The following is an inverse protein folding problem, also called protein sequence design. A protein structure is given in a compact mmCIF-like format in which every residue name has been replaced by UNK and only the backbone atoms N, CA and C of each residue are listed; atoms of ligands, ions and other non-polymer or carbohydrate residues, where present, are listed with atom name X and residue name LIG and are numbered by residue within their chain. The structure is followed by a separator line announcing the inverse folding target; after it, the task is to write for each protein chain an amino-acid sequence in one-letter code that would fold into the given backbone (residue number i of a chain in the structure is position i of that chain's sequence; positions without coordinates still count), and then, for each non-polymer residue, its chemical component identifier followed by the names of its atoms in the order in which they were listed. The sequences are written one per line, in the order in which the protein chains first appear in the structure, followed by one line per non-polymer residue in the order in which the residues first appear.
data_IF_506736735916
#
_entry.id   IF_506736735916
#
_cell.length_a   1.000
_cell.length_b   1.000
_cell.length_c   1.000
_cell.angle_alpha   90.00
_cell.angle_beta   90.00
_cell.angle_gamma   90.00
#
_symmetry.space_group_name_H-M   'P 1'
#
loop_
_entity.id
_entity.type
_entity.pdbx_description
1 polymer ?
#
# COMPACT_ATOMS: atom_id res chain seq x y z
N UNK A 1 4.82 27.50 -19.15
CA UNK A 1 5.23 27.03 -17.86
C UNK A 1 4.22 26.08 -17.84
N UNK A 2 4.60 24.83 -17.91
CA UNK A 2 4.11 23.58 -17.92
C UNK A 2 3.38 23.24 -16.84
N UNK A 3 1.96 23.56 -16.21
CA UNK A 3 1.32 23.37 -15.09
C UNK A 3 1.18 21.89 -14.48
N UNK A 4 2.81 21.25 -13.98
CA UNK A 4 2.42 20.08 -13.37
C UNK A 4 1.78 19.78 -12.30
N UNK A 5 1.49 18.89 -12.69
CA UNK A 5 -0.43 18.14 -11.44
C UNK A 5 0.40 18.01 -10.27
N UNK A 6 -0.03 18.06 -9.21
CA UNK A 6 -0.34 17.96 -7.60
C UNK A 6 0.10 15.93 -7.38
N UNK A 7 1.21 16.01 -6.51
CA UNK A 7 1.38 14.63 -6.10
C UNK A 7 1.26 14.53 -4.60
N UNK A 8 -0.05 13.17 -4.35
CA UNK A 8 0.21 13.20 -2.78
C UNK A 8 0.78 11.76 -2.84
N UNK A 9 1.65 11.28 -1.88
CA UNK A 9 2.33 10.18 -1.31
C UNK A 9 1.84 10.11 0.40
N UNK A 10 1.18 8.90 0.10
CA UNK A 10 0.95 8.30 1.59
C UNK A 10 1.81 7.26 2.13
N UNK A 11 2.52 8.14 3.25
CA UNK A 11 3.54 7.63 4.04
C UNK A 11 2.90 5.92 4.61
N UNK A 12 1.52 6.23 5.00
CA UNK A 12 0.90 4.74 5.76
C UNK A 12 2.00 4.91 7.40
N UNK A 13 1.67 6.08 7.95
CA UNK A 13 2.34 6.34 9.45
C UNK A 13 1.52 4.93 9.83
N UNK A 14 1.03 4.36 10.16
CA UNK A 14 0.50 3.32 11.25
C UNK A 14 0.90 2.67 11.09
N UNK A 15 1.47 1.95 9.99
CA UNK A 15 1.87 1.00 9.27
C UNK A 15 3.29 0.66 9.06
N UNK A 16 4.55 -0.33 8.69
CA UNK A 16 5.30 -0.40 8.09
C UNK A 16 5.69 -0.76 6.53
N UNK A 17 4.48 -0.74 6.25
CA UNK A 17 4.22 -1.28 4.81
C UNK A 17 4.67 -0.86 3.95
N UNK A 18 5.20 1.10 4.19
CA UNK A 18 5.59 1.73 3.51
C UNK A 18 7.36 2.30 3.88
N UNK A 19 8.24 1.87 2.91
CA UNK A 19 9.32 3.10 3.44
C UNK A 19 9.75 3.80 3.69
N UNK A 20 9.91 4.15 4.98
CA UNK A 20 9.86 6.14 5.21
C UNK A 20 10.83 6.94 4.43
N UNK A 21 12.03 5.83 4.43
CA UNK A 21 13.26 6.33 3.38
C UNK A 21 12.84 6.70 2.26
N UNK A 22 12.29 5.63 1.40
CA UNK A 22 12.20 6.05 0.21
C UNK A 22 10.99 6.66 -0.07
N UNK A 23 9.99 7.11 0.40
CA UNK A 23 8.64 7.98 0.21
C UNK A 23 9.47 9.54 0.46
N UNK A 24 10.46 9.71 1.42
CA UNK A 24 11.24 10.86 1.44
C UNK A 24 12.04 11.54 0.18
N UNK A 25 12.71 10.04 -0.08
CA UNK A 25 14.05 10.25 -1.65
C UNK A 25 12.83 10.36 -2.88
N UNK A 26 11.49 9.70 -2.84
CA UNK A 26 10.57 10.15 -4.15
C UNK A 26 10.36 11.57 -3.91
N UNK A 27 9.77 12.05 -2.65
CA UNK A 27 9.07 12.96 -2.69
C UNK A 27 10.22 14.59 -2.77
N UNK A 28 11.66 14.21 -2.28
CA UNK A 28 12.35 15.20 -2.79
C UNK A 28 13.01 15.00 -3.79
N UNK A 29 13.03 14.08 -4.74
CA UNK A 29 13.06 13.82 -6.33
C UNK A 29 12.23 14.92 -6.91
N UNK A 30 10.97 14.45 -6.69
CA UNK A 30 9.21 15.51 -7.38
C UNK A 30 9.82 16.80 -7.06
N UNK A 31 10.12 17.33 -5.44
CA UNK A 31 9.79 18.89 -5.65
C UNK A 31 11.12 18.88 -5.69
N UNK A 32 12.12 19.03 -5.92
CA UNK A 32 13.41 19.50 -6.77
C UNK A 32 13.21 19.60 -8.32
N UNK A 33 12.38 18.62 -8.94
CA UNK A 33 11.81 19.23 -9.90
C UNK A 33 11.15 19.63 -10.05
N UNK A 34 10.68 20.38 -9.50
CA UNK A 34 8.90 21.49 -9.68
C UNK A 34 7.58 20.85 -9.51
N UNK A 35 7.57 19.75 -9.05
CA UNK A 35 6.07 19.35 -8.64
C UNK A 35 5.86 19.46 -7.69
N UNK A 36 4.27 20.14 -7.68
CA UNK A 36 3.96 20.28 -6.22
C UNK A 36 3.60 18.87 -5.37
N UNK A 37 4.05 18.48 -4.30
CA UNK A 37 3.98 17.18 -3.71
C UNK A 37 3.56 17.81 -1.95
N UNK A 38 2.65 16.59 -1.60
CA UNK A 38 2.01 16.42 -0.50
C UNK A 38 2.53 15.10 0.48
N UNK A 39 2.69 14.88 1.59
CA UNK A 39 3.06 13.71 1.88
C UNK A 39 1.79 13.67 3.28
N UNK A 40 1.29 12.89 2.56
CA UNK A 40 0.34 12.19 3.62
C UNK A 40 0.06 11.31 4.81
N UNK A 41 -0.17 11.28 5.86
CA UNK A 41 0.24 10.50 6.92
C UNK A 41 -0.66 9.14 6.69
N UNK A 42 -1.68 9.20 6.49
CA UNK A 42 -2.68 7.79 6.26
C UNK A 42 -3.92 8.44 5.19
N UNK A 43 -3.30 7.93 4.28
CA UNK A 43 -5.06 8.07 3.47
C UNK A 43 -6.05 7.47 3.29
N UNK A 44 -5.87 6.34 3.98
CA UNK A 44 -7.21 5.10 4.55
C UNK A 44 -7.76 6.02 5.76
N UNK A 45 -6.82 6.68 6.92
CA UNK A 45 -7.81 7.26 7.67
C UNK A 45 -8.30 8.89 6.83
N UNK A 46 -7.94 9.31 5.87
CA UNK A 46 -8.79 10.60 5.27
C UNK A 46 -9.74 9.88 4.40
N UNK A 47 -9.76 9.30 3.87
CA UNK A 47 -10.55 9.07 3.25
C UNK A 47 -11.85 8.27 3.81
N UNK A 48 -11.79 7.41 5.38
CA UNK A 48 -13.01 7.45 6.69
C UNK A 48 -13.49 8.37 6.98
N UNK A 49 -12.67 9.39 7.22
CA UNK A 49 -12.85 10.85 7.41
C UNK A 49 -13.71 11.23 6.61
N UNK A 50 -13.53 11.53 5.43
CA UNK A 50 -14.29 12.17 4.14
C UNK A 50 -13.61 13.62 4.19
N UNK A 51 -12.65 13.76 4.53
CA UNK A 51 -11.79 14.90 4.40
C UNK A 51 -12.24 15.72 2.70
N UNK A 52 -11.92 17.07 3.50
CA UNK A 52 -12.47 17.96 1.86
C UNK A 52 -11.31 18.03 0.63
N UNK A 53 -10.43 17.65 1.33
CA UNK A 53 -9.25 17.53 0.13
C UNK A 53 -9.00 16.38 -0.34
N UNK A 54 -9.89 15.10 -0.59
CA UNK A 54 -10.06 14.18 -1.70
C UNK A 54 -10.63 14.24 -2.75
N UNK A 55 -11.30 15.38 -2.82
CA UNK A 55 -11.01 15.92 -4.31
C UNK A 55 -10.12 16.45 -5.34
N UNK A 56 -9.04 17.16 -4.20
CA UNK A 56 -7.93 17.67 -4.82
C UNK A 56 -7.08 16.57 -5.28
N UNK A 57 -6.35 15.55 -4.41
CA UNK A 57 -6.01 14.55 -4.13
C UNK A 57 -6.29 13.65 -5.31
N UNK A 58 -7.56 12.82 -5.76
CA UNK A 58 -8.05 12.32 -6.41
C UNK A 58 -8.03 12.99 -7.92
N UNK A 59 -7.60 14.16 -8.42
CA UNK A 59 -7.11 14.55 -9.20
C UNK A 59 -6.25 14.85 -9.80
N UNK A 60 -5.44 14.92 -8.64
CA UNK A 60 -3.28 14.75 -9.05
C UNK A 60 -3.01 13.35 -9.11
N UNK A 61 -1.73 13.12 -9.05
CA UNK A 61 -1.25 11.70 -8.80
C UNK A 61 -0.71 11.53 -7.42
N UNK A 62 -1.23 10.26 -7.28
CA UNK A 62 -0.82 9.36 -5.98
C UNK A 62 -0.42 8.61 -5.72
N UNK A 63 0.83 8.41 -4.94
CA UNK A 63 1.87 7.42 -4.81
C UNK A 63 1.38 7.08 -3.26
N UNK A 64 0.61 5.72 -3.68
CA UNK A 64 0.14 5.16 -2.28
C UNK A 64 0.35 3.58 -2.27
N UNK A 65 -0.55 2.81 -1.96
CA UNK A 65 -0.99 1.31 -1.86
C UNK A 65 -1.25 0.99 -3.08
N UNK A 66 -1.56 -0.62 -3.30
CA UNK A 66 -1.83 -0.90 -4.34
C UNK A 66 -3.02 0.16 -5.18
N UNK A 67 -3.30 -0.25 -6.69
CA UNK A 67 -3.33 0.57 -7.74
C UNK A 67 -5.33 0.37 -7.11
N UNK A 68 -5.52 -0.61 -7.29
CA UNK A 68 -6.25 -1.30 -7.03
C UNK A 68 -6.75 -0.80 -5.76
N UNK A 69 -6.77 -1.01 -4.85
CA UNK A 69 -6.80 -0.37 -2.99
C UNK A 69 -7.15 0.99 -2.92
N UNK A 70 -6.27 2.14 -4.31
CA UNK A 70 -6.95 3.60 -4.39
C UNK A 70 -8.28 3.35 -5.02
N UNK A 71 -8.30 2.86 -5.90
CA UNK A 71 -9.33 2.97 -6.50
C UNK A 71 -10.81 2.89 -6.41
N UNK A 72 -10.49 1.78 -5.54
CA UNK A 72 -11.58 0.87 -4.33
C UNK A 72 -12.16 1.87 -3.48
N UNK A 73 -10.93 2.92 -3.14
CA UNK A 73 -11.18 3.44 -1.91
C UNK A 73 -11.67 4.85 -2.24
N UNK A 74 -11.22 5.79 -3.64
CA UNK A 74 -11.95 6.58 -4.46
C UNK A 74 -13.32 6.28 -5.02
N UNK A 75 -13.74 5.25 -4.74
CA UNK A 75 -15.07 4.54 -5.61
C UNK A 75 -16.12 4.48 -4.20
N UNK A 76 -15.67 4.14 -3.06
CA UNK A 76 -16.32 4.52 -1.77
C UNK A 76 -16.58 5.79 -1.77
N UNK A 77 -15.87 7.33 -1.83
CA UNK A 77 -16.34 7.67 -2.13
C UNK A 77 -17.17 8.66 -3.40
N UNK A 78 -17.21 8.01 -4.20
CA UNK A 78 -17.65 8.11 -5.68
C UNK A 78 -16.77 9.34 -6.27
N UNK A 79 -15.28 9.28 -6.26
CA UNK A 79 -14.69 10.02 -6.52
C UNK A 79 -13.50 8.77 -7.62
N UNK A 80 -13.34 9.57 -8.85
CA UNK A 80 -12.41 8.83 -9.78
C UNK A 80 -10.99 9.24 -9.98
N UNK A 81 -9.58 8.27 -9.53
CA UNK A 81 -8.45 8.62 -9.69
C UNK A 81 -7.68 8.95 -11.15
N UNK A 82 -7.16 9.74 -11.29
CA UNK A 82 -6.42 10.28 -12.78
C UNK A 82 -5.36 9.12 -12.88
N UNK A 83 -4.38 9.04 -12.25
CA UNK A 83 -3.05 8.58 -11.97
C UNK A 83 -2.67 7.87 -10.33
N UNK A 84 -2.73 6.49 -10.43
CA UNK A 84 -2.17 5.68 -9.05
C UNK A 84 -0.79 5.04 -9.47
N UNK A 85 -0.01 4.93 -8.68
CA UNK A 85 1.52 4.22 -8.58
C UNK A 85 1.29 3.40 -7.15
N UNK A 86 1.68 1.86 -7.33
CA UNK A 86 2.24 1.37 -6.28
C UNK A 86 3.39 1.61 -5.66
N UNK A 87 3.32 2.05 -4.63
CA UNK A 87 4.86 2.95 -3.68
C UNK A 87 5.09 1.16 -3.21
N UNK A 88 4.48 0.20 -2.87
CA UNK A 88 5.00 -0.56 -2.26
C UNK A 88 5.79 -1.76 -2.23
N UNK A 89 5.60 -1.83 -3.74
CA UNK A 89 6.26 -3.20 -4.62
C UNK A 89 7.38 -2.32 -5.64
N UNK A 90 7.03 -1.55 -5.80
CA UNK A 90 7.88 -0.86 -7.53
C UNK A 90 8.71 -0.45 -6.61
N UNK A 91 10.25 -0.15 -7.24
CA UNK A 91 11.31 0.62 -7.00
C UNK A 91 11.12 2.33 -7.21
N UNK A 92 12.24 2.62 -6.31
CA UNK A 92 12.19 4.34 -6.55
C UNK A 92 12.68 4.50 -7.86
N UNK A 93 13.40 3.80 -8.64
CA UNK A 93 13.86 4.57 -10.06
C UNK A 93 12.95 3.88 -10.98
N UNK A 94 11.87 2.91 -10.73
CA UNK A 94 10.62 2.68 -11.86
C UNK A 94 9.70 3.66 -11.56
N UNK A 95 9.69 4.29 -10.42
CA UNK A 95 8.96 5.14 -9.75
C UNK A 95 9.10 6.43 -10.47
N UNK A 96 10.04 7.04 -10.56
CA UNK A 96 11.32 8.07 -10.79
C UNK A 96 11.48 8.12 -12.22
N UNK A 97 11.05 6.74 -12.92
CA UNK A 97 11.16 6.50 -14.39
C UNK A 97 9.83 7.10 -14.93
N UNK A 98 8.72 6.96 -14.75
CA UNK A 98 7.46 7.37 -14.69
C UNK A 98 7.45 8.97 -15.23
N UNK A 99 8.26 9.65 -14.00
CA UNK A 99 7.89 11.33 -14.13
C UNK A 99 9.68 11.58 -15.03
N UNK A 100 10.47 10.72 -15.87
CA UNK A 100 11.49 11.02 -16.70
C UNK A 100 12.53 11.44 -15.48
N UNK A 101 12.42 11.15 -14.30
CA UNK A 101 14.01 11.63 -13.47
C UNK A 101 14.84 10.24 -13.53
N UNK A 102 15.70 10.47 -13.43
CA UNK A 102 17.10 9.29 -13.44
C UNK A 102 17.94 9.33 -12.17
N UNK A 103 18.65 8.64 -11.91
CA UNK A 103 19.91 8.79 -10.81
C UNK A 103 21.18 8.81 -11.70
N UNK A 104 22.50 9.49 -11.45
CA UNK A 104 23.48 9.27 -12.02
C UNK A 104 25.03 9.15 -10.70
N UNK A 105 24.97 7.54 -10.76
CA UNK A 105 26.19 7.39 -9.48
C UNK A 105 27.27 8.02 -9.77
N UNK A 106 27.64 8.83 -9.01
CA UNK A 106 29.15 9.34 -8.74
C UNK A 106 30.00 8.14 -8.58
N UNK A 107 30.27 7.41 -9.70
CA UNK A 107 31.74 6.76 -9.96
C UNK A 107 32.43 6.38 -10.65
N UNK A 108 32.99 7.34 -11.21
CA UNK A 108 34.44 7.52 -11.49
C UNK A 108 35.05 8.63 -12.02
N UNK A 109 35.53 9.16 -11.01
CA UNK A 109 36.75 10.40 -10.76
C UNK A 109 38.07 9.21 -11.19
N UNK A 110 38.15 8.55 -11.88
CA UNK A 110 39.44 8.77 -12.16
C UNK A 110 40.03 7.48 -13.38
N UNK A 111 39.94 8.10 -14.77
CA UNK A 111 40.50 7.42 -15.83
C UNK A 111 40.74 8.43 -17.09
N UNK A 112 41.20 9.39 -17.26
CA UNK A 112 41.46 10.15 -18.75
C UNK A 112 41.98 9.46 -19.70
N UNK A 113 41.25 9.35 -21.14
CA UNK A 113 41.05 9.22 -22.19
C UNK A 113 40.48 8.67 -23.61
N UNK A 114 39.79 9.09 -24.15
CA UNK A 114 39.32 8.68 -25.58
C UNK A 114 38.02 9.48 -25.90
N UNK A 115 38.28 10.18 -26.80
CA UNK A 115 38.33 10.54 -28.56
C UNK A 115 36.99 10.36 -28.82
N UNK A 116 36.50 11.54 -29.61
CA UNK A 116 34.59 11.64 -29.80
C UNK A 116 34.14 11.12 -31.09
N UNK A 117 32.92 10.58 -30.69
CA UNK A 117 32.45 10.97 -32.49
C UNK A 117 30.73 11.17 -31.72
N UNK A 118 30.36 12.46 -32.47
CA UNK A 118 29.20 12.65 -32.50
C UNK A 118 28.66 11.79 -33.05
N UNK A 119 27.02 11.38 -32.78
CA UNK A 119 25.70 10.49 -33.18
C UNK A 119 24.49 11.25 -33.00
N UNK A 120 23.98 11.88 -33.69
CA UNK A 120 22.99 12.57 -32.97
C UNK A 120 21.28 11.58 -33.18
N UNK A 121 20.49 11.32 -32.26
CA UNK A 121 19.27 10.69 -32.30
C UNK A 121 18.47 10.58 -30.91
N UNK A 122 17.73 11.69 -31.23
CA UNK A 122 16.25 11.45 -30.00
C UNK A 122 16.85 11.26 -28.80
N UNK A 123 16.99 12.05 -27.87
CA UNK A 123 16.88 12.23 -26.79
C UNK A 123 15.60 12.55 -25.95
N UNK A 124 14.69 11.61 -26.12
CA UNK A 124 13.72 12.21 -24.90
C UNK A 124 14.06 12.77 -23.32
N UNK A 125 14.73 13.98 -23.24
CA UNK A 125 15.57 14.54 -22.35
C UNK A 125 15.10 14.13 -20.87
N UNK A 126 15.64 13.03 -20.66
CA UNK A 126 15.91 12.53 -18.74
C UNK A 126 16.79 13.60 -18.24
N UNK A 127 16.35 13.86 -17.23
CA UNK A 127 17.05 14.55 -16.68
C UNK A 127 17.42 13.53 -15.47
N UNK A 128 18.87 13.68 -15.30
CA UNK A 128 19.91 12.82 -14.31
C UNK A 128 20.02 14.06 -13.14
N UNK A 129 19.31 13.31 -11.97
CA UNK A 129 19.96 13.79 -10.67
C UNK A 129 21.27 13.14 -9.90
N UNK A 130 22.16 13.80 -8.60
CA UNK A 130 23.05 13.34 -7.52
C UNK A 130 22.08 13.57 -6.86
N UNK A 131 22.43 12.41 -5.52
CA UNK A 131 21.62 11.93 -4.71
C UNK A 131 21.85 13.19 -3.10
N UNK A 132 23.53 14.13 -3.27
CA UNK A 132 23.72 14.95 -2.52
C UNK A 132 22.92 16.13 -2.33
N UNK A 133 22.44 16.49 -3.76
CA UNK A 133 21.34 17.33 -4.61
C UNK A 133 20.36 17.26 -3.33
N UNK A 134 19.60 16.57 -3.17
CA UNK A 134 18.31 15.81 -2.24
C UNK A 134 18.48 15.53 -1.43
N UNK A 135 19.77 15.54 -0.45
CA UNK A 135 20.22 14.82 0.76
C UNK A 135 19.64 15.55 1.81
N UNK A 136 19.42 17.26 1.85
CA UNK A 136 19.10 18.12 2.77
C UNK A 136 17.37 18.16 2.99
N UNK A 137 17.08 17.95 1.64
CA UNK A 137 15.40 17.84 1.22
C UNK A 137 14.88 16.60 1.90
N UNK A 138 15.58 15.34 1.52
CA UNK A 138 15.11 13.92 2.30
C UNK A 138 14.80 14.01 3.96
N UNK A 139 16.02 14.70 4.33
CA UNK A 139 16.42 14.45 5.49
C UNK A 139 15.27 15.36 6.22
N UNK A 140 14.54 16.30 5.74
CA UNK A 140 13.65 17.09 6.41
C UNK A 140 12.63 16.00 6.31
N UNK A 141 11.97 15.85 5.19
CA UNK A 141 10.75 14.92 4.75
C UNK A 141 11.23 13.75 5.32
N UNK A 142 12.04 12.94 5.67
CA UNK A 142 11.97 11.87 6.81
C UNK A 142 11.92 12.55 7.78
N UNK A 143 12.04 13.03 8.43
CA UNK A 143 12.10 14.07 9.85
C UNK A 143 10.86 14.21 10.06
N UNK A 144 9.98 14.86 8.84
CA UNK A 144 8.62 15.20 8.94
C UNK A 144 7.89 14.11 9.36
N UNK A 145 8.08 12.79 8.26
CA UNK A 145 7.42 11.62 8.02
C UNK A 145 7.21 10.88 9.67
N UNK A 146 8.38 10.74 10.49
CA UNK A 146 8.86 10.60 11.48
C UNK A 146 7.91 11.30 12.78
N UNK A 147 7.72 12.59 12.20
CA UNK A 147 7.22 13.48 13.75
C UNK A 147 5.27 12.86 13.32
N UNK A 148 4.72 12.36 12.50
CA UNK A 148 3.76 12.17 11.91
C UNK A 148 2.65 11.30 13.52
N UNK A 149 1.73 12.09 13.83
CA UNK A 149 1.13 11.29 14.79
C UNK A 149 0.68 9.88 14.55
N UNK A 150 0.83 9.01 15.40
CA UNK A 150 0.64 7.57 15.57
C UNK A 150 0.11 7.05 16.84
N UNK A 151 -0.83 7.02 16.73
CA UNK A 151 -2.19 6.63 17.76
C UNK A 151 -2.46 5.27 17.46
N UNK A 152 -1.52 4.42 18.66
CA UNK A 152 -1.80 2.84 18.49
C UNK A 152 -3.25 2.42 18.72
N UNK A 153 -3.70 1.37 18.22
CA UNK A 153 -5.23 0.66 17.94
C UNK A 153 -5.72 1.55 17.23
N UNK A 154 -5.54 2.94 17.12
CA UNK A 154 -6.63 3.39 15.80
C UNK A 154 -6.59 3.46 14.26
N UNK A 155 -5.83 2.40 13.75
CA UNK A 155 -5.40 2.21 12.76
C UNK A 155 -6.99 2.17 11.75
N UNK A 156 -6.91 3.14 10.62
CA UNK A 156 -7.84 2.55 9.86
C UNK A 156 -8.02 1.47 9.17
N UNK A 157 -8.94 0.59 9.88
CA UNK A 157 -8.77 -1.03 9.38
C UNK A 157 -10.25 -1.17 8.78
N UNK A 158 -10.15 -0.84 7.61
CA UNK A 158 -11.17 -0.63 6.99
C UNK A 158 -11.16 -1.57 5.32
N UNK A 159 -12.43 -2.42 5.61
CA UNK A 159 -12.47 -2.83 4.01
C UNK A 159 -12.89 -2.17 2.93
N UNK A 160 -12.66 -1.88 1.76
CA UNK A 160 -12.59 -1.45 0.54
C UNK A 160 -13.66 -2.72 -0.62
N UNK A 161 -14.33 -1.91 -0.99
CA UNK A 161 -14.73 -2.49 -2.62
C UNK A 161 -13.95 -2.66 -3.49
N UNK A 162 -14.18 -3.72 -4.39
CA UNK A 162 -13.35 -3.68 -5.65
C UNK A 162 -14.58 -3.46 -6.54
N UNK A 163 -15.27 -3.15 -7.24
CA UNK A 163 -16.73 -2.87 -7.92
C UNK A 163 -16.38 -4.55 -9.43
N UNK A 164 -15.07 -4.06 -9.87
CA UNK A 164 -14.75 -4.58 -11.07
C UNK A 164 -14.65 -6.04 -10.59
N UNK A 165 -14.49 -6.60 -9.67
CA UNK A 165 -14.80 -8.21 -8.92
C UNK A 165 -16.10 -8.40 -8.27
N UNK A 166 -16.82 -7.48 -7.63
CA UNK A 166 -17.79 -7.75 -6.82
C UNK A 166 -18.90 -8.41 -7.72
N UNK A 167 -19.47 -9.90 -6.95
CA UNK A 167 -20.60 -9.93 -8.41
C UNK A 167 -21.77 -9.62 -7.62
N UNK A 168 -21.85 -8.93 -6.64
CA UNK A 168 -23.02 -8.50 -5.66
C UNK A 168 -23.47 -10.03 -5.04
N UNK A 169 -22.59 -10.77 -4.62
CA UNK A 169 -23.12 -12.29 -4.27
C UNK A 169 -23.76 -12.04 -2.81
N UNK A 170 -23.76 -11.08 -1.93
CA UNK A 170 -23.99 -10.58 -0.39
C UNK A 170 -22.95 -11.56 0.25
N UNK A 171 -22.16 -12.45 0.58
CA UNK A 171 -21.63 -13.79 1.27
C UNK A 171 -20.74 -12.67 2.41
N UNK A 172 -20.38 -11.66 1.83
CA UNK A 172 -19.50 -10.24 2.82
C UNK A 172 -20.47 -9.85 3.90
N UNK A 173 -21.61 -9.80 3.44
CA UNK A 173 -22.57 -9.22 4.40
C UNK A 173 -23.15 -10.31 5.62
N UNK A 174 -23.28 -11.78 4.84
CA UNK A 174 -23.93 -12.55 5.94
C UNK A 174 -22.97 -13.21 6.66
N UNK A 175 -21.82 -12.74 6.51
CA UNK A 175 -20.69 -13.44 7.28
C UNK A 175 -20.33 -12.50 8.34
N UNK A 176 -20.79 -11.30 8.05
CA UNK A 176 -19.44 -9.71 8.98
C UNK A 176 -20.87 -9.88 10.05
N UNK A 177 -20.39 -10.57 11.52
CA UNK A 177 -20.84 -10.38 12.57
C UNK A 177 -21.14 -8.89 13.15
N UNK A 178 -19.98 -7.56 12.83
CA UNK A 178 -19.86 -6.86 12.86
C UNK A 178 -21.09 -5.55 12.36
N UNK A 179 -21.91 -5.99 11.05
CA UNK A 179 -22.47 -5.39 10.49
C UNK A 179 -21.55 -4.32 9.70
N UNK A 180 -20.98 -4.52 8.77
CA UNK A 180 -19.52 -3.19 7.85
C UNK A 180 -20.23 -3.41 6.88
N UNK A 181 -21.30 -4.14 6.12
CA UNK A 181 -21.65 -4.15 4.76
C UNK A 181 -23.25 -4.37 5.12
N UNK A 182 -23.90 -4.10 3.52
CA UNK A 182 -25.52 -3.65 3.54
C UNK A 182 -25.53 -4.00 2.26
N UNK A 183 -26.31 -4.34 1.70
CA UNK A 183 -27.36 -4.72 0.70
C UNK A 183 -28.55 -3.57 0.16
N UNK A 184 -28.26 -2.91 -0.57
CA UNK A 184 -29.44 -1.96 -1.32
C UNK A 184 -29.49 -2.40 -2.46
N UNK A 185 -30.85 -2.41 -3.30
CA UNK A 185 -31.20 -2.37 -4.16
C UNK A 185 -29.98 -4.02 -4.95
N UNK A 186 -29.75 -4.98 -4.82
CA UNK A 186 -29.11 -6.04 -5.23
C UNK A 186 -27.57 -6.01 -5.25
N UNK A 187 -27.11 -4.41 -4.87
CA UNK A 187 -25.70 -3.71 -4.74
C UNK A 187 -25.14 -3.89 -3.36
N UNK A 188 -24.21 -4.61 -3.09
CA UNK A 188 -22.93 -4.72 -2.12
C UNK A 188 -22.08 -3.48 -1.78
N UNK A 189 -22.63 -2.91 -0.20
CA UNK A 189 -21.74 -1.85 -0.12
C UNK A 189 -21.15 -1.82 1.76
N UNK A 190 -20.32 -1.49 1.69
CA UNK A 190 -19.07 -0.78 2.86
C UNK A 190 -19.90 0.68 3.28
N UNK A 191 -20.97 0.29 4.21
CA UNK A 191 -22.12 1.46 4.47
C UNK A 191 -20.87 1.73 6.32
N UNK A 192 -20.90 0.62 6.78
CA UNK A 192 -19.83 1.03 8.39
C UNK A 192 -18.81 0.41 8.36
N UNK A 193 -18.01 1.28 8.01
CA UNK A 193 -15.98 0.95 7.35
C UNK A 193 -15.49 0.49 8.97
N UNK A 194 -15.67 1.66 9.85
CA UNK A 194 -15.52 2.14 11.48
C UNK A 194 -15.74 0.83 12.31
N UNK A 195 -16.75 0.03 11.92
CA UNK A 195 -17.30 -1.15 13.10
C UNK A 195 -16.55 -2.53 12.53
N UNK A 196 -15.45 -2.34 11.57
CA UNK A 196 -14.44 -3.55 10.97
C UNK A 196 -14.03 -3.79 12.57
N UNK A 197 -13.88 -5.74 12.77
CA UNK A 197 -12.44 -5.42 13.68
C UNK A 197 -11.06 -5.39 13.59
N UNK A 198 -10.45 -4.72 13.99
CA UNK A 198 -8.99 -4.63 13.77
C UNK A 198 -8.41 -5.90 13.36
N UNK A 199 -7.45 -5.81 12.27
CA UNK A 199 -6.93 -7.57 12.12
C UNK A 199 -7.39 -8.30 11.36
N UNK A 200 -9.08 -8.65 11.21
CA UNK A 200 -9.92 -9.31 10.49
C UNK A 200 -10.01 -9.45 9.05
N UNK A 201 -9.32 -10.63 8.51
CA UNK A 201 -9.29 -10.26 7.34
C UNK A 201 -10.56 -11.29 6.40
N UNK A 202 -11.32 -11.81 7.42
CA UNK A 202 -12.15 -13.15 7.04
C UNK A 202 -12.53 -13.40 5.53
N UNK A 203 -13.62 -12.16 6.19
CA UNK A 203 -14.67 -11.45 4.63
C UNK A 203 -14.25 -11.56 3.29
N UNK A 204 -13.02 -11.27 3.61
CA UNK A 204 -11.63 -10.88 2.11
C UNK A 204 -11.53 -12.57 1.70
N UNK A 205 -11.24 -13.26 2.76
CA UNK A 205 -10.83 -14.98 2.27
C UNK A 205 -11.89 -15.66 1.74
N UNK A 206 -13.32 -15.67 2.09
CA UNK A 206 -14.46 -16.22 1.70
C UNK A 206 -15.14 -15.61 0.69
N UNK A 207 -14.50 -14.31 0.12
CA UNK A 207 -15.32 -13.46 -0.96
C UNK A 207 -14.45 -14.42 -2.27
N UNK A 208 -15.75 -14.55 -3.21
CA UNK A 208 -15.52 -15.86 -4.26
C UNK A 208 -14.88 -15.02 -5.66
N UNK A 209 -14.90 -13.97 -5.53
CA UNK A 209 -14.32 -12.63 -6.66
C UNK A 209 -13.04 -11.82 -6.45
N UNK A 210 -13.07 -12.23 -4.74
CA UNK A 210 -12.08 -12.15 -4.37
C UNK A 210 -11.51 -10.06 -4.35
N UNK A 211 -13.22 -9.59 -4.41
CA UNK A 211 -13.31 -8.46 -4.73
C UNK A 211 -12.91 -7.08 -3.09
N UNK A 212 -12.64 -7.72 -1.95
CA UNK A 212 -12.85 -7.29 -0.41
C UNK A 212 -11.31 -6.90 -0.76
N UNK A 213 -10.96 -5.47 -0.49
CA UNK A 213 -9.46 -5.31 0.00
C UNK A 213 -9.35 -4.63 1.25
N UNK A 214 -8.58 -4.98 1.87
CA UNK A 214 -7.66 -4.37 3.19
C UNK A 214 -6.66 -3.74 3.30
N UNK A 215 -6.31 -2.37 2.57
CA UNK A 215 -4.86 -2.27 2.24
C UNK A 215 -3.91 -1.91 3.27
N UNK A 216 -4.65 -1.77 4.41
CA UNK A 216 -3.52 -2.00 5.61
C UNK A 216 -3.04 -3.88 5.68
N UNK A 217 -3.67 -4.75 5.13
CA UNK A 217 -3.17 -6.10 5.40
C UNK A 217 -1.92 -6.23 4.50
N UNK A 218 -0.49 -7.58 5.12
CA UNK A 218 -0.04 -7.78 4.88
C UNK A 218 -0.25 -8.48 3.45
N UNK A 219 -0.76 -9.42 3.62
CA UNK A 219 -0.75 -10.16 2.23
C UNK A 219 -1.71 -10.23 1.14
N UNK A 220 -0.91 -10.19 -0.16
CA UNK A 220 -2.02 -10.43 -1.58
C UNK A 220 -2.69 -11.70 -1.48
N UNK A 221 -3.73 -11.76 -2.29
CA UNK A 221 -4.56 -10.14 -2.88
C UNK A 221 -5.23 -9.45 -2.25
N UNK A 222 -5.55 -9.87 -0.46
CA UNK A 222 -6.47 -8.86 0.44
C UNK A 222 -5.91 -7.42 0.30
N UNK A 223 -4.66 -7.55 0.32
CA UNK A 223 -4.34 -6.15 0.53
C UNK A 223 -4.30 -4.94 -0.46
N UNK A 224 -4.78 -5.92 -1.71
CA UNK A 224 -4.96 -5.09 -3.34
C UNK A 224 -4.20 -5.75 -4.16
N UNK A 225 -3.25 -6.70 -4.06
CA UNK A 225 -2.12 -6.76 -4.76
C UNK A 225 -2.99 -7.90 -5.58
N UNK A 226 -2.06 -8.55 -6.48
CA UNK A 226 -2.66 -9.77 -7.45
C UNK A 226 -2.13 -11.11 -7.46
N UNK A 227 -1.00 -10.97 -6.76
CA UNK A 227 -0.60 -12.32 -6.20
C UNK A 227 -0.94 -13.14 -5.51
N UNK A 228 -0.65 -14.36 -5.53
CA UNK A 228 -1.79 -14.83 -4.32
C UNK A 228 -0.57 -15.64 -2.94
N UNK A 229 -0.37 -14.84 -2.35
CA UNK A 229 0.75 -15.26 -0.93
C UNK A 229 0.30 -15.74 -0.09
N UNK A 230 -1.47 -16.60 0.06
CA UNK A 230 -1.54 -16.91 1.33
C UNK A 230 -1.95 -18.28 0.49
N UNK A 231 -0.87 -18.64 0.14
CA UNK A 231 -0.88 -20.26 -0.18
C UNK A 231 -0.68 -21.39 0.89
N UNK A 232 -1.37 -22.00 1.39
CA UNK A 232 -1.28 -23.17 2.16
C UNK A 232 -1.01 -24.95 1.39
N UNK A 233 0.34 -24.77 1.49
CA UNK A 233 0.70 -26.26 1.03
C UNK A 233 -0.03 -27.31 1.83
N UNK A 234 -0.67 -27.75 1.59
CA UNK A 234 -1.04 -29.22 2.30
C UNK A 234 -0.07 -30.17 3.32
N UNK A 235 1.18 -30.34 2.20
CA UNK A 235 2.10 -30.90 2.95
C UNK A 235 2.68 -29.76 4.40
N UNK A 236 2.92 -29.08 4.52
CA UNK A 236 3.00 -28.08 5.66
C UNK A 236 1.95 -28.13 6.58
N UNK A 237 0.60 -28.08 5.84
CA UNK A 237 -0.38 -27.99 6.73
C UNK A 237 -0.64 -29.23 7.39
N UNK A 238 -0.18 -30.16 6.90
CA UNK A 238 -0.43 -31.72 7.32
C UNK A 238 0.84 -32.21 8.23
N UNK A 239 1.93 -31.39 8.39
CA UNK A 239 3.10 -31.28 9.25
C UNK A 239 2.78 -30.54 10.85
N UNK A 240 2.06 -29.15 10.34
CA UNK A 240 1.76 -28.22 11.44
C UNK A 240 0.31 -29.19 12.12
N UNK A 241 -0.35 -29.72 11.98
CA UNK A 241 -1.27 -30.47 12.42
C UNK A 241 -0.69 -31.67 13.02
N UNK A 242 0.28 -32.62 12.22
CA UNK A 242 0.94 -33.93 13.53
C UNK A 242 1.21 -33.28 14.27
N UNK A 243 2.27 -32.04 14.21
CA UNK A 243 3.33 -31.36 15.48
C UNK A 243 2.03 -30.83 16.26
N UNK A 244 1.48 -30.67 16.23
CA UNK A 244 0.24 -29.61 16.87
C UNK A 244 -0.62 -31.01 18.12
N UNK A 245 -1.34 -32.09 17.19
CA UNK A 245 -1.53 -33.44 17.99
C UNK A 245 -0.44 -33.98 18.78
N UNK A 246 0.39 -34.34 18.01
CA UNK A 246 1.68 -34.60 19.41
C UNK A 246 1.90 -34.29 20.30
N UNK A 247 2.34 -32.72 20.45
CA UNK A 247 2.36 -31.62 21.46
C UNK A 247 1.30 -32.46 22.70
N UNK A 248 -0.07 -32.20 22.29
CA UNK A 248 -1.25 -32.28 22.99
C UNK A 248 -1.53 -33.53 23.88
N UNK A 249 -0.94 -34.51 22.94
CA UNK A 249 -0.72 -36.25 23.26
C UNK A 249 -0.28 -36.28 24.12
N UNK A 250 1.61 -35.13 24.42
CA UNK A 250 2.62 -35.57 25.41
C UNK A 250 1.94 -34.44 26.72
N UNK A 251 0.86 -33.34 26.76
CA UNK A 251 0.72 -32.64 27.74
C UNK A 251 -0.49 -33.80 28.39
N UNK A 252 -1.41 -34.22 27.31
CA UNK A 252 -2.18 -35.38 28.08
C UNK A 252 -1.37 -36.21 29.04
N UNK A 253 -0.58 -36.76 28.37
CA UNK A 253 0.16 -38.09 29.17
C UNK A 253 0.82 -37.17 30.33
N UNK A 254 1.65 -36.42 30.12
CA UNK A 254 1.94 -35.70 31.60
C UNK A 254 1.03 -35.50 32.87
N UNK A 255 -0.02 -34.61 32.36
CA UNK A 255 -1.38 -34.37 33.32
C UNK A 255 -1.82 -35.96 33.88
N UNK A 256 -2.11 -37.05 33.06
CA UNK A 256 -2.15 -38.19 33.56
C UNK A 256 -1.41 -39.02 34.43
N UNK A 257 0.18 -38.51 34.14
CA UNK A 257 1.29 -38.56 35.09
C UNK A 257 1.38 -38.30 35.92
N UNK A 258 0.72 -36.83 36.63
CA UNK A 258 1.09 -35.90 37.60
C UNK A 258 0.06 -36.53 38.54
N UNK A 259 -1.23 -36.88 38.32
CA UNK A 259 -2.80 -37.48 39.03
C UNK A 259 -2.63 -39.16 39.70
N UNK A 260 -1.04 -39.58 38.81
CA UNK A 260 -0.95 -40.73 39.81
C UNK A 260 -0.48 -40.62 40.84
N UNK A 261 -0.04 -39.73 41.65
CA UNK A 261 0.84 -39.57 42.50
C UNK A 261 -0.17 -39.30 43.52
#
# INVERSE_FOLDING_TARGET
MENKKHITICACASRSFIDKEKVAVIAASLRKKGYPVSVEPDLCKKVIQKSSDMEEIASGIILACYPRAIRAHLDWLNLKTNKSLDIRNTSVEDILGEFQISFTEEADCAAGKGDGSASEGDTATHTYMHAADIAMEKNAIFAEIKAFPVEEGTDAWNPVLDKEKCTECGKCHDFCLFGVYTIENKKVRVAQPQKCKNNCPACARMCPGKAIIFPKYEKSPINGGMSQEETFDPEEMDKMYRERLRMRLQQRRANVSLLKK
#
